data_IF_487527713229
#
_entry.id   IF_487527713229
#
_cell.length_a   1.000
_cell.length_b   1.000
_cell.length_c   1.000
_cell.angle_alpha   90.00
_cell.angle_beta   90.00
_cell.angle_gamma   90.00
#
_symmetry.space_group_name_H-M   'P 1'
#
loop_
_entity.id
_entity.type
_entity.pdbx_description
1 polymer ?
#
# COMPACT_ATOMS: atom_id res chain seq x y z
N UNK A 1 38.71 -49.79 -22.99
CA UNK A 1 38.47 -48.21 -23.09
C UNK A 1 38.21 -47.52 -21.79
N UNK A 2 39.59 -47.18 -21.07
CA UNK A 2 39.97 -47.21 -19.44
C UNK A 2 39.15 -45.59 -19.30
N UNK A 3 38.71 -45.25 -18.72
CA UNK A 3 38.11 -43.80 -18.00
C UNK A 3 39.28 -42.99 -17.48
N UNK A 4 40.10 -42.26 -18.20
CA UNK A 4 40.67 -41.75 -18.01
C UNK A 4 41.16 -40.47 -16.69
N UNK A 5 39.74 -40.28 -16.03
CA UNK A 5 39.81 -39.77 -14.84
C UNK A 5 39.55 -40.59 -13.06
N UNK A 6 40.75 -40.71 -12.60
CA UNK A 6 40.63 -41.15 -10.82
C UNK A 6 39.00 -40.07 -10.07
N UNK A 7 38.57 -41.21 -9.64
CA UNK A 7 37.13 -40.26 -8.81
C UNK A 7 37.41 -39.24 -8.37
N UNK A 8 38.74 -38.77 -8.02
CA UNK A 8 38.85 -37.59 -7.29
C UNK A 8 38.79 -36.78 -8.05
N UNK A 9 39.35 -36.58 -9.77
CA UNK A 9 39.41 -36.04 -10.26
C UNK A 9 37.92 -35.18 -11.21
N UNK A 10 37.31 -36.29 -10.90
CA UNK A 10 35.45 -36.76 -11.54
C UNK A 10 34.37 -35.64 -10.58
N UNK A 11 35.40 -35.62 -9.01
CA UNK A 11 34.76 -35.00 -8.14
C UNK A 11 34.96 -33.33 -8.10
N UNK A 12 36.39 -33.37 -8.33
CA UNK A 12 36.57 -31.62 -8.23
C UNK A 12 35.95 -31.15 -9.96
N UNK A 13 36.33 -31.60 -10.97
CA UNK A 13 35.47 -31.08 -11.92
C UNK A 13 34.13 -30.75 -11.96
N UNK A 14 33.37 -31.54 -10.43
CA UNK A 14 31.49 -31.59 -10.64
C UNK A 14 31.96 -30.15 -10.00
N UNK A 15 32.82 -29.83 -8.60
CA UNK A 15 32.89 -28.83 -7.81
C UNK A 15 33.33 -27.71 -8.43
N UNK A 16 34.15 -27.41 -9.79
CA UNK A 16 34.19 -26.39 -10.66
C UNK A 16 33.07 -25.80 -11.52
N UNK A 17 32.47 -27.12 -12.01
CA UNK A 17 30.97 -26.97 -12.80
C UNK A 17 30.14 -26.04 -12.22
N UNK A 18 30.13 -26.73 -10.86
CA UNK A 18 28.83 -25.79 -10.29
C UNK A 18 29.59 -24.77 -9.53
N UNK A 19 30.84 -24.09 -9.41
CA UNK A 19 30.76 -22.91 -9.06
C UNK A 19 30.92 -21.96 -10.33
N UNK A 20 31.63 -22.24 -11.39
CA UNK A 20 30.82 -21.88 -12.65
C UNK A 20 29.95 -21.44 -12.82
N UNK A 21 28.18 -22.54 -12.22
CA UNK A 21 27.22 -22.23 -12.50
C UNK A 21 26.97 -21.06 -11.84
N UNK A 22 27.23 -21.34 -10.54
CA UNK A 22 26.88 -19.98 -9.41
C UNK A 22 27.44 -19.12 -10.02
N UNK A 23 28.48 -18.97 -10.59
CA UNK A 23 29.19 -17.41 -11.05
C UNK A 23 28.13 -16.72 -12.20
N UNK A 24 27.70 -17.46 -13.54
CA UNK A 24 27.09 -17.68 -14.12
C UNK A 24 25.78 -17.13 -13.92
N UNK A 25 25.00 -17.38 -12.98
CA UNK A 25 23.45 -17.07 -12.43
C UNK A 25 23.68 -15.78 -11.25
N UNK A 26 24.75 -15.51 -10.80
CA UNK A 26 25.51 -14.27 -10.27
C UNK A 26 25.36 -13.09 -11.33
N UNK A 27 26.00 -13.10 -12.25
CA UNK A 27 26.65 -12.15 -13.24
C UNK A 27 25.42 -11.90 -14.30
N UNK A 28 24.35 -12.95 -14.58
CA UNK A 28 23.18 -13.07 -15.06
C UNK A 28 22.13 -12.29 -14.59
N UNK A 29 21.78 -12.70 -13.08
CA UNK A 29 21.38 -11.89 -12.27
C UNK A 29 21.70 -10.17 -12.03
N UNK A 30 23.57 -10.15 -11.78
CA UNK A 30 23.91 -8.93 -11.81
C UNK A 30 23.53 -7.68 -13.56
N UNK A 31 23.37 -8.56 -14.23
CA UNK A 31 23.22 -7.75 -15.75
C UNK A 31 21.92 -7.63 -15.37
N UNK A 32 20.57 -8.42 -15.38
CA UNK A 32 19.33 -8.08 -14.86
C UNK A 32 18.94 -6.77 -14.13
N UNK A 33 19.68 -7.15 -12.94
CA UNK A 33 19.87 -5.42 -12.41
C UNK A 33 20.40 -4.33 -12.40
N UNK A 34 21.38 -4.40 -13.35
CA UNK A 34 22.03 -3.35 -14.01
C UNK A 34 21.32 -2.81 -14.92
N UNK A 35 20.57 -3.64 -16.18
CA UNK A 35 19.61 -3.61 -17.43
C UNK A 35 18.37 -3.22 -17.12
N UNK A 36 17.66 -3.25 -15.88
CA UNK A 36 16.65 -2.92 -15.98
C UNK A 36 16.40 -1.87 -15.85
N UNK A 37 15.55 -1.25 -16.75
CA UNK A 37 15.00 -0.10 -17.21
C UNK A 37 14.33 0.31 -16.43
N UNK A 38 14.45 0.97 -15.48
CA UNK A 38 13.65 1.80 -14.14
C UNK A 38 12.45 2.78 -15.12
N UNK A 39 11.25 2.73 -14.68
CA UNK A 39 10.44 3.88 -14.98
C UNK A 39 11.69 5.27 -14.46
N UNK A 40 11.97 6.21 -15.43
CA UNK A 40 12.54 7.37 -14.68
C UNK A 40 11.55 8.31 -13.98
N UNK A 41 11.95 8.76 -12.37
CA UNK A 41 11.03 9.13 -12.05
C UNK A 41 10.67 10.66 -12.40
N UNK A 42 9.37 11.11 -12.41
CA UNK A 42 8.90 12.51 -13.04
C UNK A 42 8.79 13.39 -11.87
N UNK A 43 9.47 14.41 -12.18
CA UNK A 43 10.08 15.67 -11.32
C UNK A 43 8.30 16.14 -10.75
N UNK A 44 8.28 16.85 -9.99
CA UNK A 44 6.60 17.43 -9.67
C UNK A 44 5.95 18.44 -10.58
N UNK A 45 7.02 18.99 -11.36
CA UNK A 45 6.25 19.50 -12.63
C UNK A 45 5.97 18.90 -13.73
N UNK A 46 6.25 18.09 -13.33
CA UNK A 46 5.75 17.11 -14.39
C UNK A 46 4.20 17.16 -14.89
N UNK A 47 3.62 16.69 -16.42
CA UNK A 47 2.39 16.93 -16.88
C UNK A 47 1.26 15.87 -16.09
N UNK A 48 0.60 16.45 -15.66
CA UNK A 48 -0.49 16.45 -14.19
C UNK A 48 -1.14 15.52 -15.18
N UNK A 49 -1.21 14.61 -16.21
CA UNK A 49 -1.82 13.24 -16.41
C UNK A 49 -0.79 11.92 -16.57
N UNK A 50 0.13 12.33 -15.52
CA UNK A 50 1.27 11.36 -15.74
C UNK A 50 1.29 11.55 -14.02
N UNK A 51 1.88 10.02 -13.41
CA UNK A 51 2.00 9.61 -12.24
C UNK A 51 3.24 10.21 -12.19
N UNK A 52 3.43 11.35 -10.73
CA UNK A 52 4.98 12.05 -10.62
C UNK A 52 5.48 11.72 -9.41
N UNK A 53 6.44 10.80 -9.52
CA UNK A 53 7.36 10.84 -7.83
C UNK A 53 7.87 11.61 -6.99
N UNK A 54 8.15 12.89 -7.91
CA UNK A 54 8.23 14.10 -7.23
C UNK A 54 6.59 14.78 -6.59
N UNK A 55 5.86 14.41 -6.72
CA UNK A 55 4.59 14.90 -6.03
C UNK A 55 4.24 14.01 -5.12
N UNK A 56 4.57 12.83 -5.24
CA UNK A 56 4.26 11.21 -3.94
C UNK A 56 5.43 12.28 -3.11
N UNK A 57 6.97 12.48 -3.46
CA UNK A 57 7.74 12.37 -2.72
C UNK A 57 7.82 14.15 -1.79
N UNK A 58 7.37 14.51 -2.04
CA UNK A 58 5.84 16.05 -1.54
C UNK A 58 4.79 15.42 0.05
N UNK A 59 3.82 14.43 -0.68
CA UNK A 59 3.15 14.37 0.74
C UNK A 59 4.31 13.32 1.42
N UNK A 60 5.20 12.55 0.85
CA UNK A 60 5.96 11.77 1.98
C UNK A 60 6.25 12.21 2.50
N UNK A 61 7.29 13.87 2.16
CA UNK A 61 7.65 14.17 3.11
C UNK A 61 7.01 15.23 4.29
N UNK A 62 6.03 15.55 3.82
CA UNK A 62 5.00 16.05 4.57
C UNK A 62 4.62 15.00 5.89
N UNK A 63 3.91 13.86 5.34
CA UNK A 63 3.87 12.75 6.75
C UNK A 63 5.04 12.67 7.74
N UNK A 64 6.09 12.37 7.10
CA UNK A 64 7.35 11.75 7.94
C UNK A 64 8.22 12.47 8.42
N UNK A 65 8.33 14.12 7.74
CA UNK A 65 9.53 15.03 8.22
C UNK A 65 8.39 16.35 8.80
N UNK A 66 7.71 16.76 8.54
CA UNK A 66 7.00 18.10 8.79
C UNK A 66 6.34 17.63 9.40
N UNK A 67 5.16 16.73 9.70
CA UNK A 67 4.37 16.31 10.80
C UNK A 67 5.21 14.83 11.53
N UNK A 68 4.79 15.58 13.15
CA UNK A 68 6.20 14.67 14.17
C UNK A 68 5.15 13.61 14.74
N UNK A 69 5.85 12.40 14.49
CA UNK A 69 5.35 11.34 15.83
C UNK A 69 3.34 10.74 15.16
N UNK A 70 3.15 10.05 14.11
CA UNK A 70 2.41 9.82 13.46
C UNK A 70 1.78 8.27 14.18
N UNK A 71 2.31 8.20 15.67
CA UNK A 71 1.96 7.08 16.02
C UNK A 71 0.29 7.30 16.87
N UNK A 72 0.25 6.16 17.57
CA UNK A 72 -1.43 6.20 18.31
C UNK A 72 -0.83 7.20 19.24
N UNK A 73 -1.95 7.54 19.70
CA UNK A 73 -2.14 8.51 21.01
C UNK A 73 -1.13 9.93 20.88
N UNK A 74 -0.38 10.15 19.78
CA UNK A 74 0.15 11.12 19.51
C UNK A 74 -0.66 12.51 18.71
N UNK A 75 -0.20 13.59 18.89
CA UNK A 75 -0.77 14.60 18.15
C UNK A 75 -0.74 14.38 16.52
N UNK A 76 0.34 14.09 16.27
CA UNK A 76 0.92 14.16 14.80
C UNK A 76 0.13 12.84 13.93
N UNK A 77 -0.20 11.97 15.01
CA UNK A 77 -1.63 11.12 13.88
C UNK A 77 -2.76 12.00 13.06
N UNK A 78 -3.36 13.04 14.40
CA UNK A 78 -4.28 13.63 14.04
C UNK A 78 -4.34 14.29 13.08
N UNK A 79 -2.76 15.14 12.86
CA UNK A 79 -2.77 16.66 11.77
C UNK A 79 -2.10 15.41 10.27
N UNK A 80 -1.51 14.48 10.98
CA UNK A 80 -1.91 13.40 9.19
C UNK A 80 -3.01 13.26 8.61
N UNK A 81 -3.52 13.08 9.96
CA UNK A 81 -5.08 12.34 9.12
C UNK A 81 -5.73 13.98 8.78
N UNK A 82 -5.82 14.86 9.02
CA UNK A 82 -6.38 16.05 8.84
C UNK A 82 -5.44 16.66 7.62
N UNK A 83 -4.27 16.43 7.45
CA UNK A 83 -3.90 16.58 5.87
C UNK A 83 -4.05 15.69 5.20
N UNK A 84 -4.20 14.72 5.28
CA UNK A 84 -5.02 13.24 4.27
C UNK A 84 -6.29 13.76 3.45
N UNK A 85 -7.42 14.28 4.66
CA UNK A 85 -8.45 14.68 4.63
C UNK A 85 -8.89 15.94 3.75
N UNK A 86 -7.83 16.74 3.97
CA UNK A 86 -7.41 18.17 3.21
C UNK A 86 -6.80 17.77 1.59
N UNK A 87 -6.20 17.06 1.38
CA UNK A 87 -5.69 17.09 -0.10
C UNK A 87 -6.75 16.25 -0.30
N UNK A 88 -7.85 15.07 -0.24
CA UNK A 88 -8.91 14.47 -0.65
C UNK A 88 -10.07 15.13 -1.31
N UNK A 89 -10.16 16.29 -0.16
CA UNK A 89 -11.32 17.50 -0.24
C UNK A 89 -10.61 18.35 -1.25
N UNK A 90 -9.18 18.71 -1.55
CA UNK A 90 -9.03 19.46 -2.65
C UNK A 90 -9.07 18.42 -3.95
N UNK A 91 -8.70 17.07 -4.07
CA UNK A 91 -8.96 16.76 -5.16
C UNK A 91 -10.46 16.77 -5.64
N UNK A 92 -11.19 16.34 -4.59
CA UNK A 92 -12.71 16.49 -5.04
C UNK A 92 -13.29 17.26 -5.64
N UNK A 93 -12.88 18.53 -4.79
CA UNK A 93 -13.17 19.73 -5.72
C UNK A 93 -13.00 19.89 -6.81
N UNK A 94 -11.72 19.81 -7.31
CA UNK A 94 -11.44 19.54 -8.95
C UNK A 94 -12.00 18.38 -9.90
N UNK A 95 -12.86 17.57 -8.96
CA UNK A 95 -13.65 16.48 -9.96
C UNK A 95 -14.36 16.73 -10.46
N UNK A 96 -14.89 16.64 -12.01
CA UNK A 96 -15.67 16.96 -12.66
C UNK A 96 -17.51 16.29 -12.46
N UNK A 97 -18.84 16.53 -13.33
CA UNK A 97 -19.44 16.20 -13.12
C UNK A 97 -20.00 14.69 -13.17
N UNK A 98 -18.91 14.11 -14.43
CA UNK A 98 -18.99 12.50 -14.66
C UNK A 98 -18.49 12.06 -13.66
N UNK A 99 -17.89 12.37 -12.31
CA UNK A 99 -17.11 11.96 -11.38
C UNK A 99 -18.34 11.65 -9.75
N UNK A 100 -18.41 10.51 -9.32
CA UNK A 100 -19.34 10.87 -8.09
C UNK A 100 -17.98 10.35 -7.12
N UNK A 101 -17.14 11.32 -6.76
CA UNK A 101 -16.51 11.89 -5.52
C UNK A 101 -16.76 11.90 -4.21
N UNK A 102 -16.59 10.74 -3.26
CA UNK A 102 -17.33 10.79 -1.61
C UNK A 102 -16.18 10.54 -0.85
N UNK A 103 -15.66 11.64 0.21
CA UNK A 103 -14.78 11.73 1.68
C UNK A 103 -15.91 11.32 2.41
N UNK A 104 -15.19 10.23 3.15
CA UNK A 104 -15.48 9.83 4.61
C UNK A 104 -14.71 10.17 4.94
N UNK A 105 -15.26 9.95 7.22
CA UNK A 105 -14.09 9.73 7.65
C UNK A 105 -14.95 8.52 9.10
N UNK A 106 -14.33 7.32 9.37
CA UNK A 106 -15.19 6.37 9.83
C UNK A 106 -14.24 6.80 10.96
N UNK A 107 -15.06 6.39 12.31
CA UNK A 107 -14.70 6.09 13.77
C UNK A 107 -14.67 4.19 13.68
N UNK A 108 -13.87 4.00 13.71
CA UNK A 108 -13.77 2.73 14.60
C UNK A 108 -13.62 2.37 15.78
N UNK A 109 -14.25 1.29 16.76
CA UNK A 109 -13.91 1.10 17.84
C UNK A 109 -14.50 -0.16 17.86
N UNK A 110 -12.79 -0.89 18.84
CA UNK A 110 -13.20 -2.80 18.95
C UNK A 110 -12.17 -3.13 20.21
N UNK A 111 -12.10 -4.49 20.10
CA UNK A 111 -10.90 -4.97 20.89
C UNK A 111 -10.66 -6.63 20.48
N UNK A 112 -9.32 -6.84 20.49
CA UNK A 112 -9.32 -8.26 20.31
C UNK A 112 -8.00 -8.97 21.54
N UNK A 113 -7.99 -10.15 21.48
CA UNK A 113 -7.30 -10.68 22.29
C UNK A 113 -6.00 -11.50 21.33
N UNK A 114 -5.00 -11.30 21.80
CA UNK A 114 -4.04 -11.78 21.16
C UNK A 114 -2.77 -12.66 21.71
N UNK A 115 -2.16 -13.72 21.49
CA UNK A 115 -1.82 -14.89 22.30
C UNK A 115 -0.10 -13.90 21.54
N UNK A 116 0.70 -13.37 22.86
CA UNK A 116 2.29 -13.23 22.71
C UNK A 116 2.86 -13.47 23.72
N UNK A 117 3.94 -14.39 23.46
CA UNK A 117 4.80 -14.79 24.50
C UNK A 117 4.09 -15.57 25.54
N UNK A 118 3.32 -16.72 25.08
CA UNK A 118 2.59 -17.33 25.84
C UNK A 118 1.31 -16.79 26.96
N UNK A 119 1.24 -15.05 26.55
CA UNK A 119 0.60 -14.45 27.59
C UNK A 119 -0.42 -14.42 26.72
N UNK A 120 -1.66 -14.13 27.41
CA UNK A 120 -2.84 -13.07 26.47
C UNK A 120 -2.68 -12.10 26.62
N UNK A 121 -2.60 -11.52 25.57
CA UNK A 121 -2.71 -9.84 25.75
C UNK A 121 -4.32 -8.97 25.33
N UNK A 122 -5.18 -8.78 25.77
CA UNK A 122 -6.22 -7.90 25.65
C UNK A 122 -6.46 -6.69 25.04
N UNK A 123 -5.95 -6.76 23.74
CA UNK A 123 -6.49 -5.02 23.33
C UNK A 123 -7.57 -4.01 22.99
N UNK A 124 -7.84 -2.98 23.49
CA UNK A 124 -8.68 -2.47 22.91
C UNK A 124 -8.66 -0.65 22.61
N UNK A 125 -9.15 -0.58 21.66
CA UNK A 125 -9.15 1.05 20.64
C UNK A 125 -10.68 1.43 20.64
N UNK A 126 -10.62 3.08 20.83
CA UNK A 126 -11.73 3.56 20.61
C UNK A 126 -11.29 4.78 19.77
N UNK A 127 -12.55 5.14 18.69
CA UNK A 127 -12.57 5.98 18.28
C UNK A 127 -10.94 6.03 17.26
N UNK A 128 -10.81 4.70 16.65
CA UNK A 128 -10.28 5.07 15.74
C UNK A 128 -10.43 5.22 14.13
N UNK A 129 -9.35 6.67 13.81
CA UNK A 129 -9.64 7.08 12.25
C UNK A 129 -9.36 6.61 10.91
N UNK A 130 -10.02 6.20 10.36
CA UNK A 130 -10.16 5.98 9.55
C UNK A 130 -10.21 6.61 8.15
N UNK A 131 -9.54 7.08 7.10
CA UNK A 131 -10.53 8.53 6.01
C UNK A 131 -10.45 7.21 4.41
N UNK A 132 -11.65 7.29 4.37
CA UNK A 132 -12.23 6.74 3.19
C UNK A 132 -12.31 7.87 1.82
N UNK A 133 -11.71 7.56 0.84
CA UNK A 133 -11.81 8.05 -0.43
C UNK A 133 -12.58 7.12 -1.61
N UNK A 134 -13.75 7.45 -2.16
CA UNK A 134 -14.24 6.79 -3.39
C UNK A 134 -14.37 7.51 -4.29
N UNK A 135 -14.16 7.07 -5.54
CA UNK A 135 -13.99 7.88 -7.14
C UNK A 135 -14.99 6.78 -7.78
N UNK A 136 -16.05 6.96 -7.96
CA UNK A 136 -16.84 6.24 -9.21
C UNK A 136 -17.22 7.39 -10.50
N UNK A 137 -17.84 6.63 -11.69
CA UNK A 137 -18.21 7.53 -12.42
C UNK A 137 -19.93 7.71 -12.11
N UNK A 138 -20.22 9.00 -12.46
CA UNK A 138 -21.56 8.98 -12.35
C UNK A 138 -22.54 8.16 -12.69
N UNK A 139 -22.40 7.42 -13.23
CA UNK A 139 -23.25 6.45 -13.63
C UNK A 139 -23.07 4.76 -13.14
N UNK A 140 -22.24 4.58 -12.23
CA UNK A 140 -21.62 3.82 -11.75
C UNK A 140 -22.92 3.68 -10.68
N UNK A 141 -23.95 2.29 -10.39
CA UNK A 141 -24.41 1.97 -9.14
C UNK A 141 -23.34 1.90 -7.98
N UNK A 142 -24.49 2.07 -6.46
CA UNK A 142 -23.73 1.97 -5.76
C UNK A 142 -23.12 0.26 -5.34
N UNK A 143 -24.47 -0.97 -5.34
CA UNK A 143 -23.50 -2.23 -5.51
C UNK A 143 -22.45 -2.79 -6.73
N UNK A 144 -22.06 -1.66 -7.59
CA UNK A 144 -21.14 -2.06 -8.40
C UNK A 144 -19.89 -2.30 -7.66
N UNK A 145 -18.98 -3.70 -8.24
CA UNK A 145 -17.38 -4.62 -8.02
C UNK A 145 -16.78 -3.14 -7.95
N UNK A 146 -16.06 -3.16 -6.96
CA UNK A 146 -15.22 -1.98 -6.38
C UNK A 146 -13.89 -2.65 -6.29
N UNK A 147 -12.63 -1.77 -6.56
CA UNK A 147 -11.24 -2.09 -5.87
C UNK A 147 -10.74 -0.78 -4.81
N UNK A 148 -10.76 -1.72 -3.55
CA UNK A 148 -10.01 -1.04 -2.80
C UNK A 148 -8.29 -0.95 -2.68
N UNK A 149 -8.40 -0.06 -2.25
CA UNK A 149 -6.57 0.50 -1.94
C UNK A 149 -6.15 0.77 -1.13
N UNK A 150 -5.35 0.21 0.19
CA UNK A 150 -5.44 0.47 1.30
C UNK A 150 -4.22 0.96 1.88
N UNK A 151 -3.20 1.55 2.63
CA UNK A 151 -2.19 1.83 2.99
C UNK A 151 -2.17 2.35 4.51
N UNK A 152 -1.59 2.37 4.98
CA UNK A 152 -1.58 2.96 6.58
C UNK A 152 -0.88 4.35 7.21
N UNK A 153 -1.26 4.87 7.46
CA UNK A 153 -0.74 6.55 7.92
C UNK A 153 -0.21 6.54 9.24
N UNK A 154 -0.89 5.35 10.31
CA UNK A 154 -0.04 5.44 11.45
C UNK A 154 1.63 5.54 10.97
N UNK A 155 2.38 5.41 12.47
CA UNK A 155 3.96 4.93 12.34
C UNK A 155 4.49 4.30 13.72
N UNK A 156 5.33 3.17 13.36
CA UNK A 156 5.85 2.99 14.78
C UNK A 156 6.87 3.52 15.73
N UNK A 157 6.47 2.93 16.95
CA UNK A 157 7.63 3.82 18.08
C UNK A 157 8.70 3.95 17.46
N UNK A 158 9.09 4.80 18.03
CA UNK A 158 10.59 5.60 17.30
C UNK A 158 10.83 5.48 15.64
N UNK A 159 10.42 5.45 15.26
CA UNK A 159 10.19 5.31 13.31
C UNK A 159 9.50 6.69 12.78
N UNK A 160 9.46 7.27 11.87
CA UNK A 160 9.00 8.09 10.68
C UNK A 160 8.00 7.41 9.97
N UNK A 161 8.23 6.00 10.05
CA UNK A 161 7.46 5.42 9.35
C UNK A 161 7.34 6.23 7.65
N UNK A 162 8.56 5.88 7.23
CA UNK A 162 8.24 6.64 5.64
C UNK A 162 8.46 5.50 4.28
N UNK A 163 8.71 4.07 4.67
CA UNK A 163 8.68 2.90 3.81
C UNK A 163 7.74 2.26 4.33
N UNK A 164 6.75 2.35 5.47
CA UNK A 164 5.95 1.91 6.59
C UNK A 164 4.91 2.66 7.29
N UNK A 165 3.74 2.61 6.67
CA UNK A 165 3.48 3.22 5.37
C UNK A 165 3.47 4.37 4.64
N UNK A 166 4.19 5.48 5.27
CA UNK A 166 3.84 7.00 4.47
C UNK A 166 4.41 7.01 3.11
N UNK A 167 4.78 5.99 2.30
CA UNK A 167 4.97 6.13 1.04
C UNK A 167 4.15 5.15 0.14
N UNK A 168 3.27 4.88 0.72
CA UNK A 168 1.88 3.78 0.49
C UNK A 168 0.74 5.04 -0.17
N UNK A 169 0.52 5.51 1.76
CA UNK A 169 -0.27 7.34 1.96
C UNK A 169 0.31 7.99 0.27
N UNK A 170 1.02 8.30 0.23
CA UNK A 170 1.53 9.39 -0.25
C UNK A 170 1.55 9.11 -1.98
N UNK A 171 1.60 7.88 -2.16
CA UNK A 171 1.51 6.55 -3.76
C UNK A 171 0.06 7.25 -4.07
N UNK A 172 -0.91 6.88 -3.12
CA UNK A 172 -2.46 6.74 -3.02
C UNK A 172 -2.65 8.07 -3.31
N UNK A 173 -2.17 9.08 -2.54
CA UNK A 173 -2.56 10.55 -2.73
C UNK A 173 -2.51 11.19 -4.16
N UNK A 174 -0.98 10.96 -4.40
CA UNK A 174 -0.80 10.89 -6.62
C UNK A 174 -1.55 10.02 -7.03
N UNK A 175 -1.75 8.88 -7.25
CA UNK A 175 -3.12 8.20 -7.80
C UNK A 175 -4.23 8.94 -7.63
N UNK A 176 -5.17 9.13 -6.36
CA UNK A 176 -6.36 9.56 -6.42
C UNK A 176 -6.66 11.28 -7.62
N UNK A 177 -5.09 12.11 -7.08
CA UNK A 177 -4.69 12.67 -8.10
C UNK A 177 -5.22 12.91 -9.18
N UNK A 178 -4.34 11.46 -10.10
CA UNK A 178 -4.05 11.05 -11.36
C UNK A 178 -5.42 10.62 -11.66
N UNK A 179 -6.46 10.05 -11.37
CA UNK A 179 -7.61 9.60 -11.90
C UNK A 179 -8.23 10.97 -11.98
N UNK A 180 -8.16 11.81 -11.34
CA UNK A 180 -9.07 12.87 -11.36
C UNK A 180 -8.26 13.89 -12.90
N UNK A 181 -7.24 14.48 -12.29
CA UNK A 181 -6.28 15.62 -13.09
C UNK A 181 -6.45 15.04 -14.61
N UNK A 182 -6.22 13.50 -14.90
CA UNK A 182 -6.44 12.91 -16.04
C UNK A 182 -7.71 12.90 -16.90
N UNK A 183 -8.38 13.31 -16.38
CA UNK A 183 -9.94 13.04 -16.79
C UNK A 183 -10.34 11.40 -16.97
N UNK A 184 -9.77 10.43 -16.88
CA UNK A 184 -9.89 9.31 -16.64
C UNK A 184 -11.39 8.98 -15.80
N UNK A 185 -12.20 8.16 -16.56
CA UNK A 185 -13.52 8.31 -15.96
C UNK A 185 -13.51 6.66 -15.52
N UNK A 186 -13.35 6.04 -14.37
CA UNK A 186 -12.93 4.17 -13.70
C UNK A 186 -14.03 3.50 -14.21
N UNK A 187 -14.00 2.81 -14.95
CA UNK A 187 -14.62 1.55 -15.28
C UNK A 187 -15.56 0.82 -14.10
N UNK A 188 -15.12 0.74 -12.72
CA UNK A 188 -15.09 0.01 -11.83
C UNK A 188 -14.89 1.23 -10.71
N UNK A 189 -15.95 1.42 -9.49
CA UNK A 189 -15.68 2.18 -8.52
C UNK A 189 -14.19 1.42 -7.79
N UNK A 190 -13.01 2.91 -7.44
CA UNK A 190 -11.92 2.82 -6.76
C UNK A 190 -12.28 2.94 -5.19
N UNK A 191 -11.75 2.48 -4.79
CA UNK A 191 -12.21 3.18 -2.75
C UNK A 191 -10.49 3.22 -2.45
N UNK A 192 -10.04 4.21 -1.77
CA UNK A 192 -9.09 4.65 -1.26
C UNK A 192 -9.22 3.85 0.26
N UNK A 193 -8.33 3.51 0.97
CA UNK A 193 -8.57 3.25 2.51
C UNK A 193 -7.54 3.86 2.97
N UNK A 194 -7.16 5.46 3.75
CA UNK A 194 -6.30 5.50 4.83
C UNK A 194 -6.38 4.90 5.83
N UNK A 195 -5.43 3.89 6.35
CA UNK A 195 -6.38 3.55 7.95
C UNK A 195 -4.82 4.42 9.08
N UNK A 196 -5.37 4.37 10.17
CA UNK A 196 -4.55 4.74 10.99
C UNK A 196 -4.34 4.53 12.33
N UNK A 197 -4.12 2.63 12.15
CA UNK A 197 -3.91 2.29 13.24
C UNK A 197 -2.97 0.46 12.91
N UNK A 198 -2.39 0.64 11.98
CA UNK A 198 -1.69 -0.71 11.45
C UNK A 198 -0.80 -1.21 12.76
N UNK A 199 -0.02 -0.59 12.75
CA UNK A 199 1.66 -0.89 13.88
C UNK A 199 1.07 -1.15 14.94
N UNK A 200 -0.06 -0.63 15.26
CA UNK A 200 -0.34 -1.71 16.82
C UNK A 200 -1.22 -2.55 16.40
N UNK A 201 -0.07 -4.01 16.18
CA UNK A 201 -0.54 -4.87 16.10
C UNK A 201 -1.49 -5.59 14.77
N UNK A 202 -1.26 -4.77 13.62
CA UNK A 202 -2.26 -4.88 12.60
C UNK A 202 -3.82 -4.92 13.07
N UNK A 203 -3.76 -4.05 13.91
CA UNK A 203 -5.05 -3.49 14.17
C UNK A 203 -6.32 -3.13 12.75
N UNK A 204 -5.26 -3.12 11.76
CA UNK A 204 -6.18 -3.05 10.57
C UNK A 204 -7.34 -4.18 9.70
N UNK A 205 -6.24 -5.21 10.13
CA UNK A 205 -6.76 -6.04 9.50
C UNK A 205 -8.04 -6.97 10.48
N UNK A 206 -8.17 -6.61 11.51
CA UNK A 206 -9.38 -6.87 12.71
C UNK A 206 -10.26 -5.75 12.26
N UNK A 207 -10.05 -4.56 12.39
CA UNK A 207 -10.92 -3.44 12.33
C UNK A 207 -11.48 -3.62 10.97
N UNK A 208 -11.11 -4.23 9.76
CA UNK A 208 -11.55 -4.35 8.33
C UNK A 208 -12.74 -5.29 8.19
N UNK A 209 -13.66 -6.29 9.31
CA UNK A 209 -14.56 -6.68 9.19
C UNK A 209 -15.47 -5.38 9.72
N UNK A 210 -14.95 -4.87 10.67
CA UNK A 210 -15.65 -3.87 10.82
C UNK A 210 -16.10 -2.35 10.25
N UNK A 211 -15.15 -2.11 9.48
CA UNK A 211 -15.60 -1.48 8.51
C UNK A 211 -15.92 -2.10 6.96
N UNK A 212 -16.15 -3.49 7.04
CA UNK A 212 -17.19 -4.15 6.12
C UNK A 212 -18.48 -3.42 6.29
N UNK A 213 -18.56 -2.98 7.10
CA UNK A 213 -20.02 -2.32 7.96
C UNK A 213 -20.61 -0.92 7.01
N UNK A 214 -19.45 -0.29 6.68
CA UNK A 214 -19.39 1.18 6.34
C UNK A 214 -20.35 1.17 4.35
N UNK A 215 -21.07 2.21 4.66
CA UNK A 215 -21.69 2.57 3.60
C UNK A 215 -21.06 2.09 2.43
N UNK A 216 -19.80 2.87 2.06
CA UNK A 216 -18.85 3.06 1.29
C UNK A 216 -18.13 1.59 0.78
N UNK A 217 -18.09 0.86 1.93
CA UNK A 217 -17.55 -0.95 1.64
C UNK A 217 -18.33 -1.69 0.98
N UNK A 218 -19.30 -1.77 2.18
CA UNK A 218 -20.82 -2.72 2.32
C UNK A 218 -21.53 -2.43 0.73
N UNK A 219 -20.89 -1.55 0.08
CA UNK A 219 -22.01 -1.17 -0.96
C UNK A 219 -21.33 -1.94 -2.37
N UNK A 220 -20.13 -2.23 -2.87
CA UNK A 220 -19.27 -3.60 -3.59
C UNK A 220 -18.69 -4.59 -2.89
N UNK A 221 -18.87 -5.54 -3.30
CA UNK A 221 -17.82 -6.47 -3.35
C UNK A 221 -16.43 -5.89 -3.08
N UNK A 222 -15.48 -5.66 -2.27
CA UNK A 222 -14.33 -5.27 -3.36
C UNK A 222 -13.15 -6.27 -4.05
N UNK A 223 -13.14 -6.65 -4.98
CA UNK A 223 -13.19 -7.44 -5.61
C UNK A 223 -11.48 -8.02 -5.78
N UNK A 224 -10.66 -6.68 -5.35
CA UNK A 224 -9.47 -6.92 -4.82
C UNK A 224 -9.00 -5.88 -3.99
N UNK A 225 -8.20 -6.15 -3.23
CA UNK A 225 -7.66 -5.60 -2.24
C UNK A 225 -6.08 -5.61 -2.49
N UNK A 226 -5.35 -4.49 -2.75
CA UNK A 226 -4.29 -4.12 -2.95
C UNK A 226 -3.55 -3.35 -1.50
N UNK A 227 -3.27 -3.94 -0.70
CA UNK A 227 -2.55 -3.49 0.22
C UNK A 227 -0.92 -3.57 -0.31
N UNK A 228 -0.61 -2.36 -0.10
CA UNK A 228 0.98 -1.02 -0.48
C UNK A 228 1.28 -1.45 0.83
N UNK A 229 2.46 -2.40 1.30
CA UNK A 229 3.35 -2.68 2.00
C UNK A 229 4.96 -2.03 1.95
N UNK A 230 5.64 -1.48 2.02
CA UNK A 230 7.67 -1.59 2.54
C UNK A 230 7.65 -0.30 0.79
N UNK A 231 6.56 0.30 0.07
CA UNK A 231 7.10 0.66 -1.30
C UNK A 231 8.34 1.66 -0.49
N UNK A 232 9.40 1.92 -1.78
CA UNK A 232 10.38 3.20 -0.90
C UNK A 232 11.54 3.13 0.19
N UNK A 233 11.42 1.68 0.84
CA UNK A 233 12.67 1.89 1.46
C UNK A 233 13.86 1.64 1.25
N UNK A 234 14.41 0.93 -0.10
CA UNK A 234 15.36 0.96 -0.91
C UNK A 234 15.53 0.82 -2.24
N UNK A 235 16.19 2.31 -2.64
CA UNK A 235 15.92 2.46 -4.30
C UNK A 235 14.94 2.69 -5.32
N UNK A 236 15.10 2.09 -6.36
CA UNK A 236 13.40 2.41 -7.30
C UNK A 236 13.48 1.26 -7.62
N UNK A 237 11.93 0.68 -6.74
CA UNK A 237 11.89 -0.41 -7.13
C UNK A 237 10.18 -0.20 -6.88
N UNK A 238 9.75 -1.48 -7.66
CA UNK A 238 8.66 -1.69 -7.86
C UNK A 238 7.43 -1.79 -6.54
N UNK A 239 6.69 -0.84 -7.15
CA UNK A 239 5.20 -0.73 -6.49
C UNK A 239 4.24 -2.58 -6.39
N UNK A 240 5.07 -3.37 -5.02
CA UNK A 240 4.23 -4.34 -4.94
C UNK A 240 2.97 -4.87 -4.88
N UNK A 241 1.99 -4.81 -5.79
CA UNK A 241 0.57 -5.04 -5.47
C UNK A 241 0.71 -6.51 -4.95
N UNK A 242 0.72 -7.51 -3.66
CA UNK A 242 0.23 -8.42 -3.50
C UNK A 242 -1.07 -8.27 -3.62
N UNK A 243 -1.69 -8.55 -4.74
CA UNK A 243 -2.78 -8.89 -5.08
C UNK A 243 -3.40 -10.53 -4.04
N UNK A 244 -4.15 -10.34 -3.46
CA UNK A 244 -4.77 -11.39 -2.58
C UNK A 244 -6.15 -11.75 -3.59
N UNK A 245 -6.00 -12.84 -3.97
CA UNK A 245 -7.40 -12.95 -4.75
C UNK A 245 -8.25 -13.44 -3.86
N UNK A 246 -10.22 -12.64 -4.18
CA UNK A 246 -11.10 -13.60 -3.76
C UNK A 246 -11.31 -14.24 -2.34
N UNK A 247 -11.95 -13.32 -1.60
CA UNK A 247 -12.54 -14.46 -0.38
C UNK A 247 -14.16 -13.84 0.20
N UNK A 248 -14.46 -14.71 -1.50
CA UNK A 248 -16.16 -15.46 -1.19
C UNK A 248 -15.83 -16.93 -0.52
N UNK A 249 -16.23 -16.51 0.93
CA UNK A 249 -16.82 -18.26 1.62
C UNK A 249 -15.65 -18.57 2.18
N UNK A 250 -15.95 -17.92 3.56
CA UNK A 250 -15.10 -18.81 5.20
C UNK A 250 -15.48 -17.97 6.13
N UNK A 251 -16.70 -17.39 6.88
CA UNK A 251 -16.87 -17.17 7.79
C UNK A 251 -18.10 -17.07 7.93
N UNK A 252 -19.08 -18.03 7.38
CA UNK A 252 -20.24 -18.65 8.37
C UNK A 252 -19.77 -19.97 9.29
N UNK A 253 -19.39 -19.72 10.73
CA UNK A 253 -19.67 -20.93 11.40
C UNK A 253 -19.30 -20.41 12.32
#
# INVERSE_FOLDING_TARGET
>A
MSSWMKSGDARALKCLLALALIYALMAFAAYIVVHMSYVRPLPDDANPARFSEGRALRHLRRLTVDIDGRQEGRPGLEEAAQYIKGELEAIKNRAGPEYRVEVDEALVSGSFNMTFLRHSISLAYRDHKNILFRIASNSSKDDDPSVLLNGHFDSPVGSAGAGDCGSCVASMLELARLVIDSNWIPPRPIIFLFNGAEELFLLDSHSYPMMGKHPMIMVGSAYGLVDLWFAGSVGPWLMVVHGLAVLEHLVLS
#
